data_IF_830524691085
#
_entry.id   IF_830524691085
#
_cell.length_a   1.000
_cell.length_b   1.000
_cell.length_c   1.000
_cell.angle_alpha   90.00
_cell.angle_beta   90.00
_cell.angle_gamma   90.00
#
_symmetry.space_group_name_H-M   'P 1'
#
loop_
_entity.id
_entity.type
_entity.pdbx_description
1 polymer ?
#
# COMPACT_ATOMS: atom_id res chain seq x y z
N UNK A 1 12.80 2.68 -4.81
CA UNK A 1 11.70 3.10 -4.05
C UNK A 1 10.80 3.85 -5.37
N UNK A 2 11.18 4.49 -6.62
CA UNK A 2 10.51 4.69 -7.90
C UNK A 2 9.58 3.28 -8.33
N UNK A 3 10.39 1.76 -8.25
CA UNK A 3 9.47 0.81 -8.53
C UNK A 3 8.91 0.42 -7.61
N UNK A 4 8.58 0.80 -6.55
CA UNK A 4 7.24 0.48 -5.77
C UNK A 4 5.75 1.36 -5.83
N UNK A 5 6.06 2.51 -6.83
CA UNK A 5 5.10 3.55 -7.04
C UNK A 5 4.24 2.67 -8.38
N UNK A 6 5.38 2.26 -9.18
CA UNK A 6 4.54 1.40 -10.36
C UNK A 6 3.91 0.19 -10.18
N UNK A 7 4.30 -0.49 -8.46
CA UNK A 7 3.53 -1.28 -8.24
C UNK A 7 2.40 -1.08 -7.36
N UNK A 8 2.08 -0.40 -7.16
CA UNK A 8 0.60 -0.04 -6.10
C UNK A 8 -0.24 -0.58 -6.95
N UNK A 9 -0.82 -1.51 -5.89
CA UNK A 9 -2.40 -1.76 -6.26
C UNK A 9 -3.42 -0.97 -7.27
N UNK A 10 -3.48 0.21 -6.25
CA UNK A 10 -4.47 1.80 -7.00
C UNK A 10 -4.30 1.25 -8.42
N UNK A 11 -2.84 0.85 -9.42
CA UNK A 11 -3.13 1.16 -10.96
C UNK A 11 -3.87 0.26 -11.72
N UNK A 12 -4.07 -1.21 -10.57
CA UNK A 12 -5.27 -2.17 -11.26
C UNK A 12 -6.33 -2.05 -10.68
N UNK A 13 -6.54 -1.35 -10.09
CA UNK A 13 -7.46 -1.16 -9.20
C UNK A 13 -8.29 0.19 -10.69
N UNK A 14 -7.37 0.60 -11.21
CA UNK A 14 -7.95 1.73 -12.32
C UNK A 14 -8.38 0.68 -13.53
N UNK A 15 -8.16 -0.31 -13.53
CA UNK A 15 -8.10 -1.37 -14.50
C UNK A 15 -9.46 -1.80 -14.61
N UNK A 16 -9.33 -1.80 -13.23
CA UNK A 16 -10.62 -3.06 -12.97
C UNK A 16 -12.40 -2.05 -12.63
N UNK A 17 -12.22 -0.65 -12.54
CA UNK A 17 -13.35 0.36 -12.55
C UNK A 17 -14.08 0.47 -13.74
N UNK A 18 -13.75 -0.38 -14.81
CA UNK A 18 -14.72 -0.63 -15.69
C UNK A 18 -15.64 -1.33 -15.77
N UNK A 19 -14.79 -2.53 -15.15
CA UNK A 19 -15.83 -3.95 -14.59
C UNK A 19 -16.18 -3.99 -13.16
N UNK A 20 -16.00 -3.35 -12.27
CA UNK A 20 -16.07 -3.50 -10.79
C UNK A 20 -16.94 -2.11 -10.18
N UNK A 21 -17.75 -1.90 -10.20
CA UNK A 21 -18.70 -1.03 -9.36
C UNK A 21 -18.53 -0.43 -8.18
N UNK A 22 -17.59 -1.19 -7.67
CA UNK A 22 -16.62 -0.78 -5.91
C UNK A 22 -15.74 0.08 -6.52
N UNK A 23 -14.67 0.50 -7.52
CA UNK A 23 -14.61 1.16 -7.86
C UNK A 23 -14.86 2.40 -8.09
N UNK A 24 -14.04 3.79 -7.42
CA UNK A 24 -15.15 5.41 -7.87
C UNK A 24 -13.23 6.00 -8.06
N UNK A 25 -13.02 6.69 -9.34
CA UNK A 25 -12.11 7.63 -8.68
C UNK A 25 -11.50 7.92 -7.63
N UNK A 26 -12.73 8.24 -6.70
CA UNK A 26 -12.49 9.17 -5.39
C UNK A 26 -12.03 8.06 -4.78
N UNK A 27 -12.28 7.21 -4.37
CA UNK A 27 -12.22 6.09 -3.61
C UNK A 27 -10.25 5.26 -4.20
N UNK A 28 -10.19 5.28 -5.05
CA UNK A 28 -8.75 4.92 -5.69
C UNK A 28 -7.98 6.18 -5.77
N UNK A 29 -7.78 7.14 -5.60
CA UNK A 29 -7.56 8.19 -5.10
C UNK A 29 -6.85 8.74 -4.14
N UNK A 30 -8.17 8.25 -3.00
CA UNK A 30 -8.22 8.15 -1.70
C UNK A 30 -6.97 7.12 -1.04
N UNK A 31 -7.23 6.30 -1.47
CA UNK A 31 -6.27 4.81 -1.00
C UNK A 31 -5.17 5.49 -1.85
N UNK A 32 -4.54 6.09 -3.57
CA UNK A 32 -2.83 6.11 -3.52
C UNK A 32 -2.73 7.19 -2.75
N UNK A 33 -3.54 8.23 -2.37
CA UNK A 33 -2.77 9.35 -1.55
C UNK A 33 -2.02 8.81 -0.10
N UNK A 34 -2.98 7.96 0.67
CA UNK A 34 -2.70 7.20 1.55
C UNK A 34 -0.95 6.45 1.26
N UNK A 35 -1.12 5.68 0.34
CA UNK A 35 -0.20 5.05 -0.03
C UNK A 35 1.04 5.79 -0.14
N UNK A 36 1.33 6.89 -0.64
CA UNK A 36 2.19 7.76 -1.29
C UNK A 36 2.51 8.61 0.22
N UNK A 37 1.59 8.53 1.21
CA UNK A 37 1.98 9.01 2.41
C UNK A 37 2.78 8.13 3.16
N UNK A 38 2.78 6.92 3.42
CA UNK A 38 3.45 5.92 3.37
C UNK A 38 4.81 5.65 2.97
N UNK A 39 4.64 5.55 1.45
CA UNK A 39 6.12 5.28 1.02
C UNK A 39 6.79 6.93 1.24
N UNK A 40 6.74 7.92 1.35
CA UNK A 40 7.34 8.69 1.62
C UNK A 40 7.84 8.65 3.43
N UNK A 41 7.18 8.34 4.56
CA UNK A 41 7.72 8.40 5.22
C UNK A 41 8.43 6.98 5.82
N UNK A 42 8.54 5.88 4.92
CA UNK A 42 9.31 5.29 5.04
C UNK A 42 10.88 5.77 4.35
N UNK A 43 10.67 6.63 3.20
CA UNK A 43 12.29 7.49 2.60
C UNK A 43 12.41 8.48 4.22
N UNK A 44 11.48 8.57 4.93
CA UNK A 44 12.37 9.84 5.78
C UNK A 44 12.93 9.28 6.93
N UNK A 45 12.80 7.63 7.09
CA UNK A 45 13.52 6.94 7.76
C UNK A 45 14.58 6.25 7.95
N UNK A 46 15.00 5.79 9.00
CA UNK A 46 16.63 5.54 8.83
C UNK A 46 16.90 4.29 9.27
N UNK A 47 15.80 3.65 8.68
CA UNK A 47 15.69 1.91 8.55
C UNK A 47 15.53 1.38 10.31
N UNK A 48 14.88 2.25 11.15
CA UNK A 48 14.77 1.91 12.30
C UNK A 48 13.92 0.93 12.58
N UNK A 49 13.45 -0.62 12.84
CA UNK A 49 12.64 -1.01 13.11
C UNK A 49 11.15 -0.94 13.55
N UNK A 50 11.52 0.31 14.97
CA UNK A 50 9.99 0.47 15.05
C UNK A 50 9.76 2.04 14.65
N UNK A 51 10.23 2.58 13.48
CA UNK A 51 9.54 3.65 12.74
C UNK A 51 9.26 2.64 11.72
N UNK A 52 9.63 1.58 11.00
CA UNK A 52 8.66 1.27 9.92
C UNK A 52 7.54 0.61 10.71
N UNK A 53 8.06 -0.11 11.81
CA UNK A 53 6.29 -0.77 12.56
C UNK A 53 5.46 0.66 12.79
N UNK A 54 5.98 1.42 13.30
CA UNK A 54 4.52 2.87 13.34
C UNK A 54 4.28 3.26 11.98
N UNK A 55 4.92 3.44 10.56
CA UNK A 55 4.12 3.67 9.63
C UNK A 55 3.70 2.71 9.22
N UNK A 56 4.15 1.36 9.29
CA UNK A 56 2.83 -0.08 8.78
C UNK A 56 1.17 0.48 9.77
N UNK A 57 1.52 0.58 10.70
CA UNK A 57 0.22 0.64 12.10
C UNK A 57 -0.30 1.54 11.16
N UNK A 58 0.30 3.41 10.89
CA UNK A 58 -0.20 4.16 10.47
C UNK A 58 -0.90 4.19 9.20
N UNK A 59 -0.88 3.64 8.29
CA UNK A 59 -0.70 3.21 6.84
C UNK A 59 -2.74 1.90 6.77
N UNK A 60 -2.41 1.11 8.28
CA UNK A 60 -3.36 0.11 7.97
C UNK A 60 -4.49 1.35 8.47
N UNK A 61 -4.04 1.14 9.48
CA UNK A 61 -5.30 2.63 10.33
C UNK A 61 -5.90 3.68 9.43
N UNK A 62 -5.31 4.07 8.54
CA UNK A 62 -5.61 5.24 7.94
C UNK A 62 -6.75 4.23 6.56
N UNK A 63 -6.29 3.10 6.20
CA UNK A 63 -6.76 2.39 5.00
C UNK A 63 -8.13 1.67 5.98
N UNK A 64 -8.88 1.48 6.90
CA UNK A 64 -9.65 1.12 7.93
C UNK A 64 -10.28 2.15 7.90
N UNK A 65 -9.94 3.49 8.35
CA UNK A 65 -10.82 4.77 8.17
C UNK A 65 -10.99 4.78 6.66
N UNK A 66 -10.74 4.89 5.65
CA UNK A 66 -10.87 5.07 4.32
C UNK A 66 -11.89 4.22 4.02
N UNK A 67 -11.50 3.22 4.26
CA UNK A 67 -13.34 1.87 4.07
C UNK A 67 -14.11 2.05 4.93
N UNK A 68 -14.35 2.68 6.36
CA UNK A 68 -15.73 3.09 6.84
C UNK A 68 -16.15 3.82 5.93
N UNK A 69 -15.38 4.93 5.37
CA UNK A 69 -15.64 6.16 4.54
C UNK A 69 -16.26 5.84 3.50
N UNK A 70 -15.73 4.75 2.58
CA UNK A 70 -16.24 4.15 1.22
C UNK A 70 -17.32 3.57 1.70
N UNK A 71 -18.47 3.17 2.52
CA UNK A 71 -19.04 2.05 2.38
C UNK A 71 -18.53 0.50 2.06
N UNK A 72 -17.05 0.43 3.11
CA UNK A 72 -16.52 -1.25 3.18
C UNK A 72 -16.23 -1.76 1.56
N UNK A 73 -15.89 -0.89 0.40
CA UNK A 73 -15.38 -1.13 -0.69
C UNK A 73 -13.83 -2.19 -0.87
N UNK A 74 -13.04 -2.02 0.67
CA UNK A 74 -11.80 -2.77 0.45
C UNK A 74 -12.08 -4.26 0.76
N UNK A 75 -12.39 -5.10 0.22
CA UNK A 75 -12.93 -6.73 0.18
C UNK A 75 -11.68 -7.32 0.69
N UNK A 76 -11.75 -8.60 0.25
CA UNK A 76 -10.80 -9.44 1.10
C UNK A 76 -9.26 -9.60 0.04
N UNK A 77 -9.34 -9.13 -1.23
CA UNK A 77 -8.93 -9.28 -2.29
C UNK A 77 -7.74 -7.79 -2.05
N UNK A 78 -8.87 -6.70 -1.89
CA UNK A 78 -7.82 -5.68 -2.07
C UNK A 78 -7.27 -5.71 -0.70
N UNK A 79 -7.69 -6.33 -0.03
CA UNK A 79 -6.86 -6.03 1.57
C UNK A 79 -5.50 -6.72 1.07
N UNK A 80 -5.95 -8.50 0.11
CA UNK A 80 -4.58 -8.93 0.41
C UNK A 80 -3.68 -8.50 -0.55
N UNK A 81 -3.81 -7.64 -1.94
CA UNK A 81 -2.94 -6.58 -2.85
C UNK A 81 -2.47 -5.50 -1.33
N UNK A 82 -3.26 -4.76 -0.57
CA UNK A 82 -2.85 -3.61 0.17
C UNK A 82 -1.58 -4.68 1.22
N UNK A 83 -1.85 -5.40 1.76
CA UNK A 83 -0.90 -6.05 2.65
C UNK A 83 0.42 -6.55 1.80
N UNK A 84 0.54 -7.32 0.91
CA UNK A 84 1.56 -7.72 -0.12
C UNK A 84 2.35 -6.72 -0.09
N UNK A 85 1.48 -5.16 -0.80
CA UNK A 85 2.23 -3.98 -0.97
C UNK A 85 3.16 -3.27 0.03
N UNK A 86 2.35 -3.26 1.13
CA UNK A 86 2.64 -2.43 2.43
C UNK A 86 4.16 -3.35 3.12
N UNK A 87 3.75 -5.00 2.72
CA UNK A 87 4.98 -5.73 3.38
C UNK A 87 6.23 -5.53 2.50
N UNK A 88 6.30 -5.32 1.06
CA UNK A 88 7.08 -5.07 0.08
C UNK A 88 7.69 -3.77 0.38
N UNK A 89 6.92 -3.07 0.45
CA UNK A 89 7.77 -1.46 0.78
C UNK A 89 8.29 -1.49 2.04
N UNK A 90 7.80 -2.25 3.23
CA UNK A 90 8.59 -2.27 4.51
C UNK A 90 9.56 -2.71 4.78
N UNK A 91 9.74 -3.92 3.80
CA UNK A 91 11.38 -4.77 3.90
C UNK A 91 11.89 -4.56 2.33
N UNK A 92 13.00 -3.71 2.19
CA UNK A 92 13.18 -3.26 0.49
C UNK A 92 14.58 -4.22 0.57
N UNK A 93 14.87 -5.28 2.06
CA UNK A 93 15.97 -6.17 1.78
C UNK A 93 15.76 -7.08 0.98
N UNK A 94 14.61 -7.33 -0.06
CA UNK A 94 14.16 -8.54 -0.67
C UNK A 94 15.53 -8.32 -2.24
N UNK A 95 16.08 -7.74 -2.37
CA UNK A 95 17.51 -7.46 -2.57
C UNK A 95 18.36 -8.32 -2.80
N UNK A 96 18.68 -8.31 -1.33
CA UNK A 96 19.92 -9.51 -0.33
C UNK A 96 19.35 -10.79 -0.23
N UNK A 97 17.97 -11.15 -0.52
CA UNK A 97 17.93 -12.86 -0.57
C UNK A 97 17.32 -13.42 -1.64
N UNK A 98 16.95 -12.45 -2.58
CA UNK A 98 17.05 -12.45 -3.98
C UNK A 98 18.28 -13.09 -5.03
N UNK A 99 19.01 -12.63 -4.57
CA UNK A 99 20.86 -12.90 -5.22
C UNK A 99 21.52 -13.58 -4.14
N UNK A 100 20.71 -14.73 -3.34
CA UNK A 100 21.40 -16.24 -2.99
C UNK A 100 22.71 -15.91 -2.26
N UNK A 101 22.73 -14.67 -0.97
CA UNK A 101 23.58 -15.17 -0.35
C UNK A 101 22.88 -14.90 1.53
N UNK A 102 22.20 -16.06 1.72
CA UNK A 102 22.14 -16.29 3.41
C UNK A 102 23.17 -17.25 4.04
#
# INVERSE_FOLDING_TARGET
MEELKDSKPTLEWQERMEEDELFTVENIKATDEILDTYLNSLKESKDIEQDILRYVKQVVLSLNDLNEQFDYFIGTLEREELCEFIMEAANPKKEYCLNGKC
#
